data_IF_639851455681
#
_entry.id   IF_639851455681
#
_cell.length_a   1.000
_cell.length_b   1.000
_cell.length_c   1.000
_cell.angle_alpha   90.00
_cell.angle_beta   90.00
_cell.angle_gamma   90.00
#
_symmetry.space_group_name_H-M   'P 1'
#
loop_
_entity.id
_entity.type
_entity.pdbx_description
1 polymer ?
#
# COMPACT_ATOMS: atom_id res chain seq x y z
N UNK A 1 -21.20 10.80 -1.38
CA UNK A 1 -21.60 10.65 -0.57
C UNK A 1 -20.61 10.26 0.88
N UNK A 2 -20.06 11.28 1.09
CA UNK A 2 -18.97 11.42 2.38
C UNK A 2 -19.68 10.34 3.62
N UNK A 3 -19.50 8.90 4.08
CA UNK A 3 -20.02 8.66 5.18
C UNK A 3 -20.08 9.56 6.50
N UNK A 4 -20.89 8.96 7.56
CA UNK A 4 -21.46 10.18 8.34
C UNK A 4 -19.97 10.38 10.02
N UNK A 5 -18.84 9.37 9.35
CA UNK A 5 -17.63 9.14 10.09
C UNK A 5 -16.68 9.63 9.97
N UNK A 6 -16.29 10.07 8.69
CA UNK A 6 -14.93 10.74 7.84
C UNK A 6 -14.81 12.39 8.53
N UNK A 7 -13.93 12.18 10.10
CA UNK A 7 -13.78 13.29 9.75
C UNK A 7 -12.32 14.37 9.34
N UNK A 8 -12.68 15.53 9.38
CA UNK A 8 -11.58 16.56 8.76
C UNK A 8 -10.27 16.06 8.94
N UNK A 9 -9.64 16.00 10.20
CA UNK A 9 -8.43 15.45 11.17
C UNK A 9 -7.87 13.90 9.78
N UNK A 10 -8.42 13.14 10.44
CA UNK A 10 -8.53 11.83 9.37
C UNK A 10 -7.99 11.81 8.28
N UNK A 11 -8.77 12.79 7.63
CA UNK A 11 -8.19 13.16 6.22
C UNK A 11 -6.91 13.99 6.29
N UNK A 12 -6.86 14.87 7.06
CA UNK A 12 -5.38 15.82 6.80
C UNK A 12 -4.59 14.65 6.99
N UNK A 13 -4.78 13.69 8.18
CA UNK A 13 -3.71 12.71 8.02
C UNK A 13 -3.14 11.96 6.68
N UNK A 14 -4.25 11.16 6.34
CA UNK A 14 -4.38 10.45 5.25
C UNK A 14 -3.37 11.12 4.04
N UNK A 15 -3.69 12.50 3.82
CA UNK A 15 -3.13 13.23 2.87
C UNK A 15 -1.50 13.60 2.81
N UNK A 16 -1.52 13.79 4.46
CA UNK A 16 0.15 13.84 5.05
C UNK A 16 0.22 12.72 5.21
N UNK A 17 0.17 11.49 5.24
CA UNK A 17 0.73 10.18 5.32
C UNK A 17 1.03 9.66 3.47
N UNK A 18 -0.07 10.31 2.75
CA UNK A 18 0.06 10.05 1.07
C UNK A 18 1.39 10.68 0.90
N UNK A 19 1.64 12.33 0.96
CA UNK A 19 2.27 12.85 0.90
C UNK A 19 3.71 12.12 1.01
N UNK A 20 4.15 11.96 2.01
CA UNK A 20 4.92 11.55 2.84
C UNK A 20 5.80 10.35 2.82
N UNK A 21 5.00 9.61 2.26
CA UNK A 21 5.39 7.95 1.33
C UNK A 21 5.51 8.37 0.01
N UNK A 22 5.20 9.05 -0.42
CA UNK A 22 5.23 9.26 -1.79
C UNK A 22 6.42 10.06 -1.71
N UNK A 23 7.07 11.33 -1.29
CA UNK A 23 8.37 11.49 -0.68
C UNK A 23 9.22 10.82 -0.33
N UNK A 24 8.89 9.96 0.44
CA UNK A 24 9.54 8.58 1.06
C UNK A 24 10.44 7.88 -0.45
N UNK A 25 9.30 7.52 -0.77
CA UNK A 25 9.77 6.15 -1.99
C UNK A 25 10.15 6.90 -3.16
N UNK A 26 9.90 7.66 -3.52
CA UNK A 26 11.05 8.39 -4.49
C UNK A 26 12.27 8.64 -3.53
N UNK A 27 12.70 9.30 -2.68
CA UNK A 27 13.88 8.98 -1.79
C UNK A 27 14.55 7.88 -1.76
N UNK A 28 13.76 6.91 -1.92
CA UNK A 28 14.37 5.62 -1.39
C UNK A 28 14.80 5.13 -3.16
N UNK A 29 13.81 5.38 -4.18
CA UNK A 29 13.88 4.96 -5.20
C UNK A 29 15.53 5.38 -5.81
N UNK A 30 15.66 6.84 -5.18
CA UNK A 30 16.78 7.92 -6.03
C UNK A 30 18.43 6.96 -5.20
N UNK A 31 17.81 6.68 -3.83
CA UNK A 31 19.09 6.08 -3.54
C UNK A 31 19.35 4.83 -3.74
N UNK A 32 18.27 3.98 -4.02
CA UNK A 32 18.43 2.44 -5.08
C UNK A 32 19.58 2.50 -6.03
N UNK A 33 18.55 4.10 -7.06
CA UNK A 33 19.87 4.03 -8.45
C UNK A 33 21.15 4.69 -8.29
N UNK A 34 21.24 5.11 -7.14
CA UNK A 34 22.68 5.88 -7.16
C UNK A 34 23.40 4.74 -6.30
N UNK A 35 22.81 3.89 -5.55
CA UNK A 35 23.73 2.47 -5.45
C UNK A 35 23.69 1.26 -6.26
N UNK A 36 22.71 1.46 -7.69
CA UNK A 36 22.83 0.53 -8.08
C UNK A 36 24.06 -0.09 -9.28
N UNK A 37 24.66 -0.68 -9.51
CA UNK A 37 25.61 -1.38 -10.30
C UNK A 37 24.79 -2.53 -11.35
N UNK A 38 25.87 -2.52 -12.62
CA UNK A 38 24.50 -3.43 -13.01
C UNK A 38 25.27 -4.88 -12.55
N UNK A 39 25.96 -5.38 -11.57
CA UNK A 39 25.87 -6.30 -10.95
C UNK A 39 24.87 -7.13 -10.22
N UNK A 40 24.20 -6.26 -9.66
CA UNK A 40 22.95 -5.46 -8.70
C UNK A 40 21.47 -5.68 -9.25
N UNK A 41 21.23 -5.61 -10.86
CA UNK A 41 20.31 -5.60 -11.62
C UNK A 41 19.28 -6.71 -10.98
N UNK A 42 19.62 -8.17 -11.07
CA UNK A 42 18.96 -9.45 -11.15
C UNK A 42 18.58 -8.99 -9.65
N UNK A 43 19.14 -8.72 -8.40
CA UNK A 43 18.89 -8.54 -6.78
C UNK A 43 17.72 -7.82 -6.86
N UNK A 44 17.72 -6.73 -7.39
CA UNK A 44 16.52 -5.44 -7.37
C UNK A 44 15.33 -6.21 -8.09
N UNK A 45 15.52 -7.15 -9.54
CA UNK A 45 14.71 -7.76 -10.33
C UNK A 45 14.14 -8.61 -8.78
N UNK A 46 14.37 -9.37 -8.44
CA UNK A 46 14.21 -10.46 -6.92
C UNK A 46 13.60 -10.33 -6.04
N UNK A 47 14.28 -9.13 -6.03
CA UNK A 47 13.50 -7.91 -4.57
C UNK A 47 12.44 -7.07 -4.97
N UNK A 48 12.27 -6.99 -6.33
CA UNK A 48 10.42 -6.46 -6.75
C UNK A 48 9.81 -7.61 -6.74
N UNK A 49 9.52 -9.18 -7.03
CA UNK A 49 9.03 -9.95 -7.21
C UNK A 49 8.64 -10.43 -5.82
N UNK A 50 9.77 -10.54 -5.12
CA UNK A 50 9.51 -11.42 -3.46
C UNK A 50 8.73 -10.03 -2.57
N UNK A 51 9.47 -8.65 -3.03
CA UNK A 51 8.46 -7.49 -2.19
C UNK A 51 7.17 -7.51 -2.19
N UNK A 52 6.81 -7.69 -4.35
CA UNK A 52 5.30 -7.71 -4.33
C UNK A 52 4.70 -9.16 -3.61
N UNK A 53 5.30 -10.32 -3.54
CA UNK A 53 4.44 -11.74 -2.90
C UNK A 53 4.56 -11.12 -1.81
N UNK A 54 5.18 -10.44 -0.68
CA UNK A 54 5.51 -10.22 0.33
C UNK A 54 4.20 -9.63 1.17
N UNK A 55 4.34 -8.53 0.28
CA UNK A 55 3.07 -7.29 0.03
C UNK A 55 1.37 -8.30 0.33
N UNK A 56 1.81 -8.90 -0.75
CA UNK A 56 -0.14 -9.96 -0.86
C UNK A 56 -0.61 -10.77 0.26
N UNK A 57 0.69 -11.24 0.43
CA UNK A 57 0.59 -12.03 1.72
C UNK A 57 0.66 -11.29 3.45
N UNK A 58 1.22 -10.18 3.31
CA UNK A 58 1.40 -9.59 4.48
C UNK A 58 -0.25 -8.76 4.45
N UNK A 59 -0.87 -8.07 3.33
CA UNK A 59 -2.46 -7.67 3.22
C UNK A 59 -2.90 -8.79 3.29
N UNK A 60 -3.18 -9.47 3.19
CA UNK A 60 -3.80 -11.04 3.34
C UNK A 60 -4.21 -11.29 4.50
N UNK A 61 -2.59 -10.98 5.80
CA UNK A 61 -2.70 -11.66 6.68
C UNK A 61 -3.13 -10.79 7.86
N UNK A 62 -2.99 -9.08 7.73
CA UNK A 62 -3.65 -8.01 8.06
C UNK A 62 -4.76 -7.98 7.75
N UNK A 63 -5.98 -8.23 6.87
CA UNK A 63 -7.47 -8.57 6.49
C UNK A 63 -7.57 -9.56 7.57
N UNK A 64 -7.13 -11.16 7.50
CA UNK A 64 -7.39 -11.97 7.98
C UNK A 64 -7.77 -11.45 9.64
N UNK A 65 -6.78 -11.44 10.14
CA UNK A 65 -6.36 -10.44 11.65
C UNK A 65 -7.85 -9.82 11.96
N UNK A 66 -7.74 -8.52 11.21
CA UNK A 66 -9.20 -7.53 10.98
C UNK A 66 -10.20 -8.13 11.27
N UNK A 67 -10.39 -9.21 10.29
CA UNK A 67 -11.57 -9.95 10.38
C UNK A 67 -12.17 -10.80 11.30
N UNK A 68 -11.07 -11.38 12.07
CA UNK A 68 -11.24 -12.87 13.02
C UNK A 68 -11.08 -12.00 13.96
N UNK A 69 -10.08 -11.10 14.59
CA UNK A 69 -10.23 -10.18 15.84
C UNK A 69 -10.70 -8.69 16.30
N UNK A 70 -10.71 -8.30 14.55
CA UNK A 70 -10.80 -6.36 14.76
C UNK A 70 -11.98 -5.86 15.25
N UNK A 71 -12.60 -4.64 16.04
CA UNK A 71 -13.78 -4.51 16.26
C UNK A 71 -13.64 -2.51 15.87
N UNK A 72 -14.62 -2.54 15.71
CA UNK A 72 -14.83 -0.98 15.05
C UNK A 72 -14.91 -0.16 16.35
N UNK A 73 -14.92 -0.93 17.57
CA UNK A 73 -14.59 -0.01 19.01
C UNK A 73 -13.06 -0.13 19.21
N UNK A 74 -12.28 -0.68 18.60
CA UNK A 74 -10.48 -1.15 19.28
C UNK A 74 -10.39 0.07 19.44
N UNK A 75 -9.79 0.73 20.21
CA UNK A 75 -8.98 1.78 20.33
C UNK A 75 -8.02 2.43 19.14
N UNK A 76 -7.81 3.74 18.72
CA UNK A 76 -7.66 3.86 18.05
C UNK A 76 -7.67 3.78 16.29
N UNK A 77 -7.63 2.62 16.15
CA UNK A 77 -8.22 1.74 14.52
C UNK A 77 -9.32 1.72 14.44
N UNK A 78 -10.06 1.23 15.36
CA UNK A 78 -11.24 0.71 14.96
C UNK A 78 -12.16 1.41 14.14
N UNK A 79 -12.51 3.22 14.44
CA UNK A 79 -13.39 3.67 13.48
C UNK A 79 -12.54 3.95 12.13
N UNK A 80 -11.15 3.86 12.20
CA UNK A 80 -10.65 4.50 10.89
C UNK A 80 -10.36 3.80 9.93
N UNK A 81 -9.71 2.64 10.39
CA UNK A 81 -9.41 1.50 9.79
C UNK A 81 -10.26 0.44 9.93
N UNK A 82 -10.95 -0.40 11.18
CA UNK A 82 -11.74 -1.75 11.24
C UNK A 82 -13.36 -1.43 10.25
N UNK A 83 -13.65 -0.64 10.63
CA UNK A 83 -14.95 0.09 10.26
C UNK A 83 -15.17 0.30 8.73
N UNK A 84 -14.48 0.79 8.32
CA UNK A 84 -14.69 0.88 6.49
C UNK A 84 -14.54 -0.44 5.75
N UNK A 85 -12.91 -1.39 6.49
CA UNK A 85 -12.96 -2.48 5.99
C UNK A 85 -13.88 -3.41 6.13
N UNK A 86 -14.89 -3.63 7.00
CA UNK A 86 -15.85 -4.51 7.51
C UNK A 86 -17.42 -3.87 6.78
N UNK A 87 -17.47 -2.35 6.59
CA UNK A 87 -18.23 -1.63 5.51
C UNK A 87 -18.15 -2.18 4.12
N UNK A 88 -16.89 -2.56 3.45
CA UNK A 88 -16.96 -3.69 2.04
C UNK A 88 -17.22 -4.79 2.08
N UNK A 89 -17.39 -5.05 2.80
CA UNK A 89 -17.95 -6.88 2.78
C UNK A 89 -19.15 -6.75 3.03
N UNK A 90 -20.42 -5.76 3.64
CA UNK A 90 -21.79 -5.58 2.87
C UNK A 90 -21.77 -4.41 1.84
N UNK A 91 -21.09 -4.11 1.45
CA UNK A 91 -21.66 -3.29 0.60
C UNK A 91 -19.95 -3.38 -0.46
N UNK A 92 -19.78 -4.10 -1.47
CA UNK A 92 -17.99 -4.17 -1.97
C UNK A 92 -18.09 -3.18 -2.88
N UNK A 93 -19.10 -2.83 -3.66
CA UNK A 93 -18.63 -1.66 -4.38
C UNK A 93 -18.57 -0.40 -4.21
N UNK A 94 -19.04 -0.53 -2.76
CA UNK A 94 -17.83 1.06 -1.87
C UNK A 94 -16.37 1.57 -2.08
N UNK A 95 -15.75 0.94 -2.13
CA UNK A 95 -14.46 1.21 -2.45
C UNK A 95 -13.83 1.87 -4.00
N UNK A 96 -14.99 1.41 -4.94
CA UNK A 96 -15.21 2.41 -6.45
C UNK A 96 -15.65 3.79 -6.36
N UNK A 97 -16.47 3.96 -5.08
CA UNK A 97 -16.98 5.66 -4.59
C UNK A 97 -15.97 6.29 -4.08
N UNK A 98 -15.25 5.94 -3.55
CA UNK A 98 -13.90 6.39 -2.83
C UNK A 98 -13.07 7.74 -3.57
N UNK A 99 -12.43 8.33 -3.29
CA UNK A 99 -11.64 8.80 -3.77
C UNK A 99 -9.66 8.04 -3.57
N UNK A 100 -8.55 9.07 -4.44
CA UNK A 100 -7.22 8.11 -3.89
C UNK A 100 -6.94 8.21 -3.14
N UNK A 101 -7.35 9.24 -1.92
CA UNK A 101 -6.52 9.63 -0.39
C UNK A 101 -7.42 8.41 0.27
N UNK A 102 -8.95 8.45 0.72
CA UNK A 102 -9.77 7.44 0.62
C UNK A 102 -9.55 5.83 0.36
N UNK A 103 -8.95 5.22 -0.69
CA UNK A 103 -8.34 4.08 -0.87
C UNK A 103 -7.19 4.00 -0.27
N UNK A 104 -6.31 4.62 -0.21
CA UNK A 104 -5.11 4.34 0.38
C UNK A 104 -4.74 5.12 1.54
N UNK A 105 -5.39 5.96 2.18
CA UNK A 105 -4.49 6.74 3.29
C UNK A 105 -4.39 5.85 4.56
N UNK A 106 -4.87 5.27 4.80
CA UNK A 106 -4.96 4.32 5.54
C UNK A 106 -3.75 3.18 6.09
N UNK A 107 -3.77 3.12 4.48
CA UNK A 107 -2.78 2.32 3.77
C UNK A 107 -1.16 2.90 4.45
N UNK A 108 -1.44 4.49 3.81
CA UNK A 108 0.02 5.06 3.73
C UNK A 108 0.78 5.52 5.34
N UNK A 109 -0.68 5.28 5.70
CA UNK A 109 -0.30 5.59 7.60
C UNK A 109 0.13 4.23 7.86
N UNK A 110 -0.01 3.36 7.43
CA UNK A 110 0.62 1.84 8.32
C UNK A 110 1.90 1.64 7.30
N UNK A 111 2.31 1.84 6.13
CA UNK A 111 3.23 1.80 5.36
C UNK A 111 4.33 3.04 5.93
N UNK A 112 4.05 4.22 6.21
CA UNK A 112 5.21 5.10 6.57
C UNK A 112 5.98 5.29 7.36
N UNK A 113 6.23 4.79 8.52
CA UNK A 113 7.01 4.28 9.23
C UNK A 113 8.13 3.24 9.09
N UNK A 114 7.53 2.45 8.03
CA UNK A 114 7.94 1.08 7.61
C UNK A 114 9.41 1.82 6.22
N UNK A 115 8.81 2.63 5.77
CA UNK A 115 9.92 3.69 4.84
C UNK A 115 10.85 4.56 5.56
N UNK A 116 10.21 4.97 6.74
CA UNK A 116 11.52 5.68 7.43
C UNK A 116 12.66 4.69 8.06
N UNK A 117 12.20 3.94 8.66
CA UNK A 117 13.00 2.76 8.95
C UNK A 117 13.72 2.47 8.02
N UNK A 118 13.57 1.93 6.24
CA UNK A 118 13.93 1.90 5.05
C UNK A 118 15.10 3.00 4.83
N UNK A 119 14.55 4.27 5.35
CA UNK A 119 15.72 5.42 5.47
C UNK A 119 17.24 4.58 5.62
N UNK A 120 17.33 3.90 6.63
CA UNK A 120 18.41 3.95 7.46
C UNK A 120 19.37 2.65 7.47
N UNK A 121 18.82 2.00 6.35
CA UNK A 121 19.40 0.49 5.23
C UNK A 121 20.64 1.40 4.45
N UNK A 122 21.58 0.90 4.71
CA UNK A 122 23.26 1.32 3.76
C UNK A 122 22.71 0.31 2.58
N UNK A 123 22.67 1.03 1.54
CA UNK A 123 22.98 0.20 0.03
C UNK A 123 24.26 0.17 -0.32
N UNK A 124 25.06 -0.33 0.39
CA UNK A 124 26.39 -0.38 -0.02
C UNK A 124 26.83 -1.68 -0.33
N UNK A 125 26.41 -2.65 0.03
CA UNK A 125 26.54 -3.87 -0.90
C UNK A 125 25.47 -4.76 -0.84
N UNK A 126 25.36 -6.22 -1.58
CA UNK A 126 24.42 -6.36 -2.44
C UNK A 126 23.12 -6.82 -1.37
N UNK A 127 23.57 -7.09 -0.06
CA UNK A 127 22.44 -7.14 0.82
C UNK A 127 21.54 -5.94 1.26
N UNK A 128 22.09 -4.88 1.21
CA UNK A 128 21.56 -3.49 1.44
C UNK A 128 20.69 -2.88 0.27
N UNK A 129 21.27 -3.42 -0.58
CA UNK A 129 20.49 -2.95 -2.27
C UNK A 129 19.16 -3.70 -1.84
N UNK A 130 19.24 -4.99 -1.88
CA UNK A 130 17.99 -6.15 -1.65
C UNK A 130 17.07 -5.63 -0.78
N UNK A 131 17.51 -5.20 0.73
CA UNK A 131 16.60 -4.90 1.46
C UNK A 131 16.32 -3.66 1.15
N UNK A 132 16.50 -2.61 0.57
CA UNK A 132 16.31 -1.66 0.30
C UNK A 132 15.20 -1.27 -0.72
N UNK A 133 15.71 -2.57 -1.52
CA UNK A 133 14.42 -3.05 -3.09
C UNK A 133 13.36 -3.11 -2.62
N UNK A 134 14.02 -4.21 -1.67
CA UNK A 134 12.48 -5.35 -1.23
C UNK A 134 11.59 -4.24 -0.66
N UNK A 135 11.83 -3.19 0.57
CA UNK A 135 10.89 -2.74 1.45
C UNK A 135 10.33 -1.50 0.57
N UNK A 136 10.90 -1.05 -0.62
CA UNK A 136 10.21 0.00 -1.40
C UNK A 136 9.33 -0.97 -2.51
N UNK A 137 9.47 -2.06 -2.91
CA UNK A 137 8.58 -2.63 -3.94
C UNK A 137 7.62 -3.63 -2.96
N UNK A 138 7.89 -3.42 -1.80
CA UNK A 138 6.56 -4.31 -1.30
C UNK A 138 5.70 -2.97 -0.75
N UNK A 139 6.43 -1.75 -0.09
CA UNK A 139 5.71 -0.85 0.14
C UNK A 139 4.64 0.02 -0.96
N UNK A 140 5.05 -0.13 -2.15
CA UNK A 140 4.50 -0.02 -2.99
C UNK A 140 3.72 -1.02 -3.67
N UNK A 141 3.78 -2.44 -3.16
CA UNK A 141 3.05 -3.07 -3.77
C UNK A 141 1.48 -3.29 -2.74
N UNK A 142 1.73 -3.32 -1.33
CA UNK A 142 0.72 -2.84 -0.48
C UNK A 142 -0.75 -2.13 -1.25
N UNK A 143 0.19 -0.43 -1.58
CA UNK A 143 -0.74 0.59 -2.06
C UNK A 143 -1.21 0.21 -3.40
N UNK A 144 -0.54 -0.31 -4.11
CA UNK A 144 -1.19 -1.42 -5.62
C UNK A 144 -2.44 -2.11 -5.12
N UNK A 145 -1.92 -2.67 -4.44
CA UNK A 145 -3.25 -3.85 -4.16
C UNK A 145 -4.45 -3.50 -3.66
N UNK A 146 -4.80 -2.06 -3.25
CA UNK A 146 -5.48 -1.70 -2.87
C UNK A 146 -6.55 -0.75 -4.11
N UNK A 147 -5.84 -0.31 -4.83
CA UNK A 147 -5.95 0.35 -6.47
C UNK A 147 -6.37 -0.86 -7.41
N UNK A 148 -5.79 -2.05 -7.26
CA UNK A 148 -5.92 -3.41 -7.94
C UNK A 148 -7.30 -3.94 -7.15
N UNK A 149 -8.01 -4.00 -6.12
CA UNK A 149 -8.68 -4.36 -5.61
C UNK A 149 -10.46 -3.37 -5.92
N UNK A 150 -9.83 -2.02 -5.87
CA UNK A 150 -11.15 -1.20 -6.18
C UNK A 150 -11.31 -1.30 -7.95
N UNK A 151 -10.09 -1.55 -8.46
CA UNK A 151 -10.49 -1.97 -9.88
C UNK A 151 -11.18 -3.04 -10.37
N UNK A 152 -10.95 -4.18 -9.55
CA UNK A 152 -11.95 -5.36 -9.50
C UNK A 152 -13.09 -5.39 -9.25
N UNK A 153 -13.60 -4.45 -8.56
CA UNK A 153 -14.86 -3.69 -8.56
C UNK A 153 -16.00 -2.68 -9.31
N UNK A 154 -14.80 -2.36 -10.39
CA UNK A 154 -14.91 -1.29 -11.26
C UNK A 154 -16.07 -1.89 -12.29
N UNK A 155 -17.46 -1.69 -12.83
CA UNK A 155 -17.66 -1.62 -14.18
C UNK A 155 -17.15 -1.49 -15.28
N UNK A 156 -16.57 -0.04 -15.05
CA UNK A 156 -15.48 0.60 -16.39
C UNK A 156 -14.72 0.80 -15.31
N UNK A 157 -13.31 0.02 -15.78
CA UNK A 157 -11.79 0.01 -15.64
C UNK A 157 -11.03 1.20 -16.19
N UNK A 158 -10.23 2.16 -15.97
CA UNK A 158 -9.02 3.08 -16.08
C UNK A 158 -8.62 1.94 -17.69
N UNK A 159 -8.45 3.14 -19.01
CA UNK A 159 -8.06 2.54 -20.10
C UNK A 159 -6.90 1.37 -19.91
N UNK A 160 -5.86 2.08 -19.14
CA UNK A 160 -4.55 1.40 -18.67
C UNK A 160 -4.48 0.04 -18.10
N UNK A 161 -5.57 -0.32 -17.99
CA UNK A 161 -6.02 -1.61 -16.88
C UNK A 161 -7.00 -2.65 -17.67
N UNK A 162 -7.10 -2.27 -18.76
CA UNK A 162 -8.22 -2.99 -19.68
C UNK A 162 -7.49 -4.82 -20.29
N UNK A 163 -6.22 -4.79 -20.51
CA UNK A 163 -5.57 -5.90 -20.85
C UNK A 163 -5.38 -7.06 -19.67
N UNK A 164 -6.01 -6.76 -18.25
CA UNK A 164 -5.61 -7.96 -17.52
C UNK A 164 -6.73 -8.59 -17.72
N UNK A 165 -7.93 -8.58 -18.16
CA UNK A 165 -8.96 -9.22 -18.23
C UNK A 165 -9.55 -10.21 -19.72
N UNK A 166 -8.57 -10.04 -20.47
CA UNK A 166 -8.97 -10.72 -21.80
C UNK A 166 -8.76 -12.77 -21.43
N UNK A 167 -8.55 -13.04 -20.42
CA UNK A 167 -8.70 -14.27 -19.83
C UNK A 167 -9.63 -14.96 -18.99
N UNK A 168 -10.77 -14.02 -19.02
CA UNK A 168 -11.75 -14.71 -18.18
C UNK A 168 -13.18 -14.94 -18.97
#
# INVERSE_FOLDING_TARGET
MRSSSYSPVHRVVEISAVAAVAVLSLFLLVRLCLAMQSSHLWLVGVAAVTGYVAADLISGLVHWICDTWGSPRTPVIGRSFIAPFREHHHDPESITRHDFIETNGNTAVAIGPVLVLACFIPPDAGAGVFGLAFVLFASLGVLATNQIHKWAHMDRRPRLVHCWSACG
#
